data_IF_889623751289
#
_entry.id   IF_889623751289
#
_cell.length_a   1.000
_cell.length_b   1.000
_cell.length_c   1.000
_cell.angle_alpha   90.00
_cell.angle_beta   90.00
_cell.angle_gamma   90.00
#
_symmetry.space_group_name_H-M   'P 1'
#
loop_
_entity.id
_entity.type
_entity.pdbx_description
1 polymer ?
#
# COMPACT_ATOMS: atom_id res chain seq x y z
N UNK A 1 82.33 -24.72 -2.59
CA UNK A 1 81.85 -24.98 -1.26
C UNK A 1 81.02 -24.99 -0.92
N UNK A 2 79.99 -24.63 -1.07
CA UNK A 2 78.45 -23.66 -0.63
C UNK A 2 78.19 -24.04 0.64
N UNK A 3 77.61 -23.27 1.44
CA UNK A 3 76.74 -23.52 2.25
C UNK A 3 75.23 -23.21 1.86
N UNK A 4 74.62 -24.28 2.14
CA UNK A 4 72.57 -24.04 1.96
C UNK A 4 72.36 -23.49 2.81
N UNK A 5 71.55 -22.40 2.63
CA UNK A 5 70.19 -22.11 3.37
C UNK A 5 68.65 -22.34 2.85
N UNK A 6 67.93 -23.37 2.98
CA UNK A 6 66.55 -23.61 2.55
C UNK A 6 65.68 -22.65 2.55
N UNK A 7 65.26 -22.30 1.56
CA UNK A 7 63.92 -21.39 1.83
C UNK A 7 62.62 -22.81 1.75
N UNK A 8 61.59 -22.26 2.96
CA UNK A 8 60.68 -22.58 2.86
C UNK A 8 59.50 -21.90 1.93
N UNK A 9 58.63 -22.40 1.04
CA UNK A 9 57.64 -21.94 0.15
C UNK A 9 56.20 -22.09 1.02
N UNK A 10 55.75 -20.82 1.52
CA UNK A 10 54.68 -20.87 2.05
C UNK A 10 53.62 -20.52 0.76
N UNK A 11 52.97 -21.94 0.18
CA UNK A 11 51.84 -21.63 -0.59
C UNK A 11 50.60 -20.61 0.19
N UNK A 12 51.27 -19.57 -0.15
CA UNK A 12 49.44 -18.08 -0.19
C UNK A 12 48.38 -19.22 -0.90
N UNK A 13 47.57 -19.76 -0.76
CA UNK A 13 46.21 -19.85 -0.97
C UNK A 13 45.65 -18.53 -0.88
N UNK A 14 45.55 -17.62 -2.10
CA UNK A 14 44.35 -16.27 -1.86
C UNK A 14 42.92 -17.25 -1.73
N UNK A 15 42.36 -17.10 -0.60
CA UNK A 15 41.52 -17.07 -0.59
C UNK A 15 40.87 -15.60 -1.63
N UNK A 16 40.06 -15.90 -2.66
CA UNK A 16 39.23 -14.63 -3.77
C UNK A 16 38.14 -14.72 -2.41
N UNK A 17 38.09 -13.50 -1.34
CA UNK A 17 37.09 -13.52 -0.93
C UNK A 17 36.31 -12.50 -1.87
N UNK A 18 35.05 -13.56 -3.04
CA UNK A 18 34.11 -12.54 -3.35
C UNK A 18 33.85 -11.44 -2.85
N UNK A 19 34.37 -10.49 -3.21
CA UNK A 19 33.60 -8.84 -2.81
C UNK A 19 31.89 -9.07 -3.47
N UNK A 20 31.15 -9.78 -2.70
CA UNK A 20 29.83 -9.79 -3.22
C UNK A 20 29.43 -8.74 -3.07
N UNK A 21 28.57 -7.95 -4.33
CA UNK A 21 27.98 -6.66 -5.08
C UNK A 21 26.92 -6.66 -3.73
N UNK A 22 26.73 -5.35 -2.17
CA UNK A 22 25.93 -5.20 -1.96
C UNK A 22 25.22 -4.19 -2.94
N UNK A 23 23.94 -3.80 -2.59
CA UNK A 23 23.29 -3.24 -3.49
C UNK A 23 23.65 -1.47 -4.03
N UNK A 24 23.50 -1.75 -5.22
CA UNK A 24 24.39 -0.76 -6.45
C UNK A 24 23.77 0.40 -5.85
N UNK A 25 24.74 1.34 -5.20
CA UNK A 25 24.14 2.45 -4.52
C UNK A 25 24.57 3.62 -5.70
N UNK A 26 23.56 3.47 -6.31
CA UNK A 26 23.72 4.60 -6.88
C UNK A 26 22.86 6.00 -5.93
N UNK A 27 23.08 7.09 -6.33
CA UNK A 27 22.74 8.25 -5.05
C UNK A 27 21.19 8.02 -4.64
N UNK A 28 20.93 8.36 -3.42
CA UNK A 28 19.81 8.19 -2.96
C UNK A 28 18.98 8.96 -3.72
N UNK A 29 17.72 8.62 -4.29
CA UNK A 29 16.89 9.46 -4.39
C UNK A 29 16.48 10.93 -3.59
N UNK A 30 16.31 11.98 -4.65
CA UNK A 30 16.03 12.78 -3.63
C UNK A 30 15.00 13.24 -3.01
N UNK A 31 14.19 12.97 -1.35
CA UNK A 31 13.62 13.45 -1.13
C UNK A 31 13.09 14.46 -1.08
N UNK A 32 11.71 14.53 -0.97
CA UNK A 32 10.34 16.08 -0.83
C UNK A 32 9.47 15.86 0.24
N UNK A 33 9.39 16.98 0.69
CA UNK A 33 8.21 16.37 2.36
C UNK A 33 6.75 17.07 2.25
N UNK A 34 5.70 16.52 1.46
CA UNK A 34 4.56 17.17 1.76
C UNK A 34 3.89 17.47 2.70
N UNK A 35 4.40 16.80 4.24
CA UNK A 35 3.63 17.03 5.15
C UNK A 35 4.45 16.35 6.57
N UNK A 36 5.03 17.19 7.02
CA UNK A 36 5.90 16.53 8.67
C UNK A 36 5.39 17.09 9.95
N UNK A 37 4.24 17.85 9.92
CA UNK A 37 4.04 18.46 10.95
C UNK A 37 3.17 17.83 11.78
N UNK A 38 2.33 16.56 12.15
CA UNK A 38 1.99 15.82 12.76
C UNK A 38 2.84 14.63 12.62
N UNK A 39 2.28 13.17 13.34
CA UNK A 39 2.80 11.84 13.88
C UNK A 39 1.53 10.70 12.92
N UNK A 40 2.13 10.00 13.08
CA UNK A 40 1.48 8.72 12.46
C UNK A 40 1.09 8.44 11.15
N UNK A 41 1.67 9.22 9.90
CA UNK A 41 0.83 8.84 8.89
C UNK A 41 0.83 7.49 8.47
N UNK A 42 -0.27 7.04 7.73
CA UNK A 42 -0.99 5.89 7.75
C UNK A 42 -1.53 5.41 6.34
N UNK A 43 -1.08 5.50 5.68
CA UNK A 43 -1.70 5.25 3.98
C UNK A 43 -1.67 6.51 2.95
N UNK A 44 -1.67 6.42 2.28
CA UNK A 44 -1.71 7.59 0.84
C UNK A 44 -2.70 7.18 0.19
N UNK A 45 -3.87 8.16 -0.42
CA UNK A 45 -4.68 7.17 -1.14
C UNK A 45 -4.94 8.96 -2.49
N UNK A 46 -4.95 8.18 -3.48
CA UNK A 46 -4.93 9.37 -4.56
C UNK A 46 -6.57 9.93 -4.99
N UNK A 47 -6.53 10.81 -5.65
CA UNK A 47 -7.73 11.47 -6.27
C UNK A 47 -8.01 12.85 -6.22
N UNK A 48 -8.55 13.37 -7.12
CA UNK A 48 -8.44 14.54 -8.12
C UNK A 48 -9.77 15.46 -6.74
N UNK A 49 -9.31 16.09 -6.00
CA UNK A 49 -10.19 16.44 -5.09
C UNK A 49 -10.41 17.91 -5.71
N UNK A 50 -10.01 18.39 -6.59
CA UNK A 50 -10.00 20.06 -6.79
C UNK A 50 -10.53 20.36 -8.10
N UNK A 51 -10.76 18.90 -8.75
CA UNK A 51 -10.55 18.94 -10.21
C UNK A 51 -9.79 19.50 -11.12
N UNK A 52 -8.58 19.80 -11.16
CA UNK A 52 -7.50 20.44 -12.00
C UNK A 52 -6.60 19.56 -12.76
N UNK A 53 -7.22 17.94 -12.26
CA UNK A 53 -6.37 16.62 -13.57
C UNK A 53 -5.27 16.17 -12.66
N UNK A 54 -5.03 16.96 -11.69
CA UNK A 54 -3.64 16.71 -10.95
C UNK A 54 -4.10 15.70 -9.81
N UNK A 55 -2.90 14.69 -9.04
CA UNK A 55 -3.40 14.07 -8.16
C UNK A 55 -3.28 14.40 -6.89
N UNK A 56 -4.30 15.05 -6.22
CA UNK A 56 -4.27 15.12 -4.75
C UNK A 56 -4.12 13.76 -3.98
N UNK A 57 -3.71 13.98 -2.27
CA UNK A 57 -3.71 13.09 -1.46
C UNK A 57 -4.37 13.05 -0.30
N UNK A 58 -4.82 12.15 0.87
CA UNK A 58 -5.46 11.97 1.41
C UNK A 58 -4.80 10.78 2.64
N UNK A 59 -4.41 11.72 4.10
CA UNK A 59 -3.94 10.35 4.75
C UNK A 59 -4.38 10.71 5.95
N UNK A 60 -4.45 9.39 6.74
CA UNK A 60 -5.08 9.32 8.53
C UNK A 60 -3.53 9.97 8.89
N UNK A 61 -3.82 10.22 10.17
CA UNK A 61 -2.44 10.80 11.48
C UNK A 61 -3.06 10.08 12.76
N UNK A 62 -2.62 8.52 12.34
CA UNK A 62 -3.15 7.76 13.78
C UNK A 62 -2.97 8.49 15.27
N UNK A 63 -1.51 9.06 15.24
CA UNK A 63 -0.74 9.88 16.53
C UNK A 63 -1.28 11.17 16.51
N UNK A 64 -1.55 11.92 15.75
CA UNK A 64 -2.12 12.99 15.49
C UNK A 64 -3.82 13.45 15.45
N UNK A 65 -4.54 11.93 15.67
CA UNK A 65 -5.69 11.82 15.82
C UNK A 65 -6.62 12.84 14.62
N UNK A 66 -6.19 12.73 13.60
CA UNK A 66 -6.93 13.91 12.15
C UNK A 66 -6.37 12.89 11.14
N UNK A 67 -7.29 13.21 9.80
CA UNK A 67 -6.93 12.86 8.74
C UNK A 67 -6.83 14.20 7.83
N UNK A 68 -6.40 14.33 6.95
CA UNK A 68 -5.64 15.53 6.00
C UNK A 68 -5.49 15.44 4.81
N UNK A 69 -6.04 16.00 3.85
CA UNK A 69 -5.51 16.22 2.45
C UNK A 69 -4.80 17.32 2.26
N UNK A 70 -4.12 16.97 1.06
CA UNK A 70 -3.18 17.60 0.68
C UNK A 70 -3.12 17.97 -1.01
N UNK A 71 -3.45 19.14 -1.67
CA UNK A 71 -3.58 19.39 -2.54
C UNK A 71 -2.16 19.61 -3.45
N UNK A 72 -2.31 19.00 -4.72
CA UNK A 72 -1.03 19.23 -5.68
C UNK A 72 -0.57 20.41 -6.43
N UNK A 73 -0.03 20.69 -5.74
CA UNK A 73 0.54 22.51 -5.77
C UNK A 73 0.78 22.64 -7.57
N UNK A 74 0.45 22.04 -8.36
CA UNK A 74 1.22 22.24 -9.48
C UNK A 74 3.01 22.09 -9.95
N UNK A 75 3.78 21.69 -10.81
CA UNK A 75 4.45 21.10 -11.23
C UNK A 75 5.55 22.22 -10.98
N UNK A 76 5.73 23.14 -10.85
CA UNK A 76 6.66 24.56 -10.19
C UNK A 76 6.57 24.44 -8.86
N UNK A 77 5.81 23.62 -8.00
CA UNK A 77 5.87 23.89 -6.65
C UNK A 77 5.79 22.20 -5.88
N UNK A 78 5.68 21.24 -6.52
CA UNK A 78 5.74 20.17 -6.13
C UNK A 78 6.53 19.57 -5.13
N UNK A 79 7.87 20.09 -4.93
CA UNK A 79 8.97 19.76 -4.44
C UNK A 79 8.43 20.83 -2.66
N UNK A 80 7.71 22.07 -2.82
CA UNK A 80 7.25 22.49 -1.55
C UNK A 80 6.11 21.66 -0.55
N UNK A 81 6.21 22.62 0.55
CA UNK A 81 5.00 21.85 1.14
C UNK A 81 3.63 21.88 0.63
N UNK A 82 2.69 21.22 0.43
CA UNK A 82 1.52 20.91 0.03
C UNK A 82 0.66 22.15 0.49
N UNK A 83 -0.16 22.41 0.08
CA UNK A 83 -1.69 22.76 0.58
C UNK A 83 -2.70 22.05 1.26
N UNK A 84 -2.90 22.13 2.47
CA UNK A 84 -3.59 21.16 2.80
C UNK A 84 -4.83 21.42 4.62
N UNK A 85 -5.40 20.43 4.59
CA UNK A 85 -6.50 21.42 5.51
C UNK A 85 -6.70 19.50 6.51
N UNK A 86 -6.71 20.11 7.94
CA UNK A 86 -7.23 18.60 8.51
C UNK A 86 -9.20 18.83 8.85
N UNK A 87 -9.50 17.88 7.94
CA UNK A 87 -11.00 17.40 7.66
C UNK A 87 -11.92 16.54 8.18
N UNK A 88 -11.31 16.14 9.51
CA UNK A 88 -11.62 15.11 10.63
C UNK A 88 -11.10 14.86 11.41
N UNK A 89 -11.55 14.34 12.38
CA UNK A 89 -10.95 13.98 13.76
C UNK A 89 -11.09 12.58 13.76
N UNK A 90 -9.78 11.51 13.63
CA UNK A 90 -10.04 10.55 13.19
C UNK A 90 -8.94 9.85 14.30
N UNK A 91 -9.06 9.08 15.53
CA UNK A 91 -7.65 8.65 15.96
C UNK A 91 -7.84 7.14 15.78
N UNK A 92 -6.63 6.98 16.02
CA UNK A 92 -6.03 5.58 15.39
C UNK A 92 -6.57 5.10 14.10
N UNK A 93 -6.56 6.19 12.95
CA UNK A 93 -7.03 5.72 11.37
C UNK A 93 -5.81 5.08 10.79
N UNK A 94 -6.27 3.84 10.32
CA UNK A 94 -5.21 3.07 9.35
C UNK A 94 -5.41 3.30 7.67
N UNK A 95 -6.81 3.99 7.59
CA UNK A 95 -6.88 4.19 6.06
C UNK A 95 -7.25 5.62 5.54
N UNK A 96 -7.75 5.93 4.83
CA UNK A 96 -8.46 7.00 4.44
C UNK A 96 -8.40 6.83 2.47
N UNK A 97 -9.67 6.68 2.40
CA UNK A 97 -9.82 6.90 0.65
C UNK A 97 -10.99 7.90 0.43
N UNK A 98 -10.76 8.30 -1.14
CA UNK A 98 -11.75 9.29 -1.85
C UNK A 98 -12.78 8.23 -1.97
N UNK A 99 -14.11 8.86 -2.01
CA UNK A 99 -15.38 8.42 -2.52
C UNK A 99 -16.21 9.40 -2.81
N UNK A 100 -17.32 9.39 -3.89
CA UNK A 100 -18.24 10.73 -3.85
C UNK A 100 -19.05 9.38 -3.07
N UNK A 101 -19.66 10.14 -1.92
CA UNK A 101 -20.52 9.03 -1.48
C UNK A 101 -21.90 9.80 -1.14
N UNK A 102 -22.62 10.80 -1.81
CA UNK A 102 -23.90 11.39 -1.81
C UNK A 102 -24.02 11.92 -3.32
N UNK A 103 -23.16 11.25 -4.46
CA UNK A 103 -23.43 11.82 -5.35
C UNK A 103 -23.50 12.94 -6.16
N UNK A 104 -22.87 13.72 -5.64
CA UNK A 104 -22.75 15.07 -5.64
C UNK A 104 -21.52 15.61 -6.76
N UNK A 105 -20.29 14.72 -7.20
CA UNK A 105 -19.43 15.01 -7.66
C UNK A 105 -18.59 15.65 -6.84
N UNK A 106 -18.75 16.14 -5.64
CA UNK A 106 -17.18 15.95 -4.80
C UNK A 106 -16.70 14.83 -3.97
N UNK A 107 -15.55 14.42 -3.82
CA UNK A 107 -15.19 13.73 -3.47
C UNK A 107 -14.89 13.98 -1.90
N UNK A 108 -15.76 12.91 -1.08
CA UNK A 108 -15.89 12.71 0.25
C UNK A 108 -14.86 12.01 0.54
N UNK A 109 -14.79 11.24 2.19
CA UNK A 109 -13.43 10.86 2.69
C UNK A 109 -14.32 9.71 3.40
N UNK A 110 -13.57 8.57 3.31
CA UNK A 110 -14.28 7.36 4.02
C UNK A 110 -12.88 7.08 4.83
N UNK A 111 -12.66 6.86 6.17
CA UNK A 111 -11.64 6.52 7.33
C UNK A 111 -12.02 5.69 7.96
N UNK A 112 -11.03 4.21 8.00
CA UNK A 112 -10.90 3.48 8.41
C UNK A 112 -10.08 3.55 10.10
N UNK A 113 -11.00 3.44 11.20
CA UNK A 113 -10.62 3.86 12.37
C UNK A 113 -10.39 2.15 13.71
N UNK A 114 -9.16 2.17 14.08
CA UNK A 114 -8.59 0.58 15.17
C UNK A 114 -8.66 1.03 16.47
N UNK A 115 -7.33 0.54 17.03
CA UNK A 115 -7.60 0.99 18.06
C UNK A 115 -8.19 0.90 19.43
N UNK A 116 -8.26 2.24 19.94
CA UNK A 116 -9.83 2.51 20.96
C UNK A 116 -10.80 2.97 20.28
N UNK A 117 -11.12 3.46 19.19
CA UNK A 117 -12.11 3.71 18.39
C UNK A 117 -13.22 3.25 17.74
N UNK A 118 -12.51 1.88 16.62
CA UNK A 118 -12.75 0.94 16.65
C UNK A 118 -14.04 1.77 15.84
N UNK A 119 -13.80 2.37 14.79
CA UNK A 119 -14.79 3.30 13.65
C UNK A 119 -14.84 3.40 12.56
N UNK A 120 -15.80 3.72 11.71
CA UNK A 120 -15.67 4.21 10.65
C UNK A 120 -16.34 5.31 10.36
N UNK A 121 -15.39 6.24 9.71
CA UNK A 121 -15.67 8.08 9.58
C UNK A 121 -16.21 7.98 8.20
N UNK A 122 -17.25 8.90 8.11
CA UNK A 122 -17.40 9.52 6.70
C UNK A 122 -17.50 10.89 6.76
N UNK A 123 -16.69 10.90 5.91
CA UNK A 123 -16.28 12.89 5.86
C UNK A 123 -16.95 14.02 4.70
N UNK A 124 -17.39 14.47 4.33
CA UNK A 124 -18.62 15.02 3.34
C UNK A 124 -17.80 15.74 3.00
N UNK A 125 -17.62 16.38 2.07
CA UNK A 125 -17.06 17.47 1.20
C UNK A 125 -17.64 18.81 1.12
N UNK A 126 -17.84 19.99 0.99
CA UNK A 126 -18.26 21.09 0.84
C UNK A 126 -18.57 21.11 -0.80
N UNK A 127 -19.76 21.07 -1.00
CA UNK A 127 -20.32 21.87 -2.20
C UNK A 127 -19.98 22.89 -3.30
N UNK A 128 -19.32 23.69 -2.24
CA UNK A 128 -19.03 24.54 -2.93
C UNK A 128 -17.08 24.87 -3.45
N UNK A 129 -16.53 23.88 -3.30
CA UNK A 129 -14.97 23.89 -3.51
C UNK A 129 -14.25 23.95 -2.50
N UNK A 130 -14.86 24.55 -1.57
CA UNK A 130 -14.00 25.40 -0.26
C UNK A 130 -13.01 24.27 0.49
N UNK A 131 -12.55 23.18 -0.03
CA UNK A 131 -12.16 21.90 0.81
C UNK A 131 -11.16 22.72 1.48
N UNK A 132 -9.96 23.36 1.42
CA UNK A 132 -8.99 23.94 2.19
C UNK A 132 -9.75 24.62 3.52
N UNK A 133 -10.80 24.61 3.59
CA UNK A 133 -11.96 25.37 4.82
C UNK A 133 -12.22 23.87 5.57
N UNK A 134 -11.70 23.86 6.72
CA UNK A 134 -11.82 22.57 7.70
C UNK A 134 -13.37 22.89 8.18
N UNK A 135 -13.85 24.20 8.13
CA UNK A 135 -14.84 24.10 8.86
C UNK A 135 -16.09 23.74 7.94
N UNK A 136 -15.91 23.69 6.37
CA UNK A 136 -16.82 23.26 5.95
C UNK A 136 -17.34 21.48 5.45
N UNK A 137 -16.31 20.89 6.13
CA UNK A 137 -16.60 19.59 6.10
C UNK A 137 -17.49 19.29 7.14
N UNK A 138 -18.06 17.69 6.81
CA UNK A 138 -19.48 17.65 7.84
C UNK A 138 -18.79 15.91 7.61
N UNK A 139 -18.13 15.88 9.11
CA UNK A 139 -17.85 14.14 9.42
C UNK A 139 -18.92 13.63 10.28
N UNK A 140 -19.44 12.56 9.90
CA UNK A 140 -19.66 11.37 10.55
C UNK A 140 -19.83 10.14 10.65
N UNK A 141 -21.10 9.23 11.91
CA UNK A 141 -19.93 7.88 12.21
C UNK A 141 -20.93 7.22 11.52
N UNK A 142 -20.32 6.31 10.50
CA UNK A 142 -20.86 5.06 9.56
C UNK A 142 -21.70 4.69 10.68
N UNK A 143 -23.07 4.75 10.29
CA UNK A 143 -23.71 3.67 11.30
C UNK A 143 -23.56 2.18 11.32
N UNK A 144 -23.21 1.44 12.52
CA UNK A 144 -23.14 -0.22 12.69
C UNK A 144 -21.81 -0.60 13.09
N UNK A 145 -21.09 0.66 12.10
CA UNK A 145 -19.11 0.13 12.71
C UNK A 145 -18.85 0.59 14.10
N UNK A 146 -19.44 1.35 14.69
CA UNK A 146 -18.74 1.63 15.94
C UNK A 146 -18.43 0.58 17.23
N UNK A 147 -17.31 0.26 17.68
CA UNK A 147 -17.06 -0.91 18.90
C UNK A 147 -17.02 -2.65 17.99
N UNK A 148 -17.58 -2.49 16.89
CA UNK A 148 -17.85 -3.56 16.37
C UNK A 148 -16.70 -4.39 16.24
N UNK A 149 -15.24 -4.20 15.63
CA UNK A 149 -14.12 -4.37 15.67
C UNK A 149 -13.27 -3.47 15.00
N UNK A 150 -12.02 -3.73 14.81
CA UNK A 150 -11.02 -2.90 14.68
C UNK A 150 -10.78 -2.34 12.71
N UNK A 151 -11.24 -1.82 12.42
CA UNK A 151 -11.45 -1.83 10.85
C UNK A 151 -9.92 -1.11 10.38
N UNK A 152 -9.85 -1.78 9.75
CA UNK A 152 -8.07 -1.95 8.90
C UNK A 152 -7.99 -0.95 7.65
N UNK A 153 -9.55 -1.28 6.77
CA UNK A 153 -9.36 -0.66 5.54
C UNK A 153 -10.80 -0.39 4.96
N UNK A 154 -11.04 0.30 4.36
CA UNK A 154 -12.13 0.61 3.32
C UNK A 154 -11.79 1.11 1.93
N UNK A 155 -12.73 0.11 0.78
CA UNK A 155 -12.43 0.37 -0.54
C UNK A 155 -14.09 0.79 -1.20
N UNK A 156 -14.50 1.44 -1.85
CA UNK A 156 -15.46 1.93 -2.33
C UNK A 156 -15.75 1.66 -3.88
N UNK A 157 -16.65 0.41 -4.14
CA UNK A 157 -16.81 0.29 -5.72
C UNK A 157 -18.72 0.80 -6.06
N UNK A 158 -18.48 0.21 -7.31
CA UNK A 158 -19.65 0.44 -7.79
C UNK A 158 -19.90 -0.57 -9.01
N UNK A 159 -20.69 -1.62 -8.68
CA UNK A 159 -20.79 -2.90 -9.28
C UNK A 159 -21.61 -3.03 -10.17
N UNK A 160 -21.49 -3.85 -11.52
CA UNK A 160 -23.39 -3.60 -12.33
C UNK A 160 -23.29 -5.10 -11.95
N UNK A 161 -24.87 -5.50 -12.07
CA UNK A 161 -25.54 -6.42 -11.71
C UNK A 161 -26.50 -7.24 -13.03
N UNK A 162 -26.01 -6.19 -13.84
CA UNK A 162 -26.77 -6.24 -14.86
C UNK A 162 -28.17 -5.68 -15.44
N UNK A 163 -29.20 -5.82 -14.14
CA UNK A 163 -30.15 -5.50 -13.87
C UNK A 163 -30.33 -4.20 -13.18
N UNK A 164 -29.23 -3.75 -12.03
CA UNK A 164 -28.96 -2.70 -11.37
C UNK A 164 -27.85 -2.60 -10.80
N UNK A 165 -27.40 -1.17 -10.78
CA UNK A 165 -26.16 -0.63 -10.61
C UNK A 165 -25.71 -0.62 -8.85
N UNK A 166 -24.92 -1.49 -8.65
CA UNK A 166 -24.43 -0.96 -6.33
C UNK A 166 -24.18 -0.38 -5.62
N UNK A 167 -23.63 0.69 -4.83
CA UNK A 167 -22.73 1.37 -4.53
C UNK A 167 -22.67 0.68 -3.50
N UNK A 168 -21.33 -0.09 -3.51
CA UNK A 168 -20.76 -0.35 -2.31
C UNK A 168 -19.34 -0.14 -1.47
N UNK A 169 -19.24 -0.10 -0.12
CA UNK A 169 -18.46 -0.17 0.83
C UNK A 169 -17.84 -1.31 1.59
N UNK A 170 -16.78 -2.16 0.75
CA UNK A 170 -16.17 -2.66 1.29
C UNK A 170 -15.43 -2.32 2.23
N UNK A 171 -15.25 -2.96 3.52
CA UNK A 171 -14.18 -2.73 4.52
C UNK A 171 -13.82 -4.11 4.91
N UNK A 172 -12.41 -3.94 5.53
CA UNK A 172 -11.99 -5.11 6.42
C UNK A 172 -11.41 -4.55 7.64
N UNK A 173 -11.57 -5.91 8.63
CA UNK A 173 -10.59 -5.85 10.01
C UNK A 173 -9.49 -6.75 10.26
N UNK A 174 -9.08 -6.39 11.75
CA UNK A 174 -8.78 -7.25 12.19
C UNK A 174 -9.22 -7.40 13.90
N UNK A 175 -8.65 -8.32 14.23
CA UNK A 175 -9.05 -9.00 15.76
C UNK A 175 -8.65 -7.69 16.77
N UNK A 176 -9.68 -8.18 17.86
CA UNK A 176 -10.82 -9.05 17.99
C UNK A 176 -12.26 -8.82 16.83
N UNK A 177 -13.06 -10.21 16.58
CA UNK A 177 -14.02 -10.27 15.54
C UNK A 177 -13.80 -9.82 13.78
N UNK A 178 -12.39 -10.21 13.77
CA UNK A 178 -11.89 -9.85 12.22
C UNK A 178 -12.96 -10.08 11.31
N UNK A 179 -12.97 -9.47 9.97
CA UNK A 179 -14.19 -9.74 9.35
C UNK A 179 -13.98 -8.81 7.94
N UNK A 180 -14.38 -9.40 7.27
CA UNK A 180 -13.92 -8.98 5.59
C UNK A 180 -16.11 -8.70 4.96
N UNK A 181 -16.35 -7.60 4.36
CA UNK A 181 -17.50 -8.05 4.21
C UNK A 181 -17.67 -6.30 3.33
N UNK A 182 -19.34 -5.82 3.57
CA UNK A 182 -19.45 -4.73 2.34
C UNK A 182 -20.61 -3.86 3.46
N UNK A 183 -20.63 -2.77 3.28
CA UNK A 183 -21.87 -1.40 3.53
C UNK A 183 -22.32 -1.63 1.85
N UNK A 184 -24.04 -1.62 1.59
CA UNK A 184 -24.44 -1.07 0.63
C UNK A 184 -24.60 0.85 1.28
N UNK A 185 -23.79 1.79 0.08
CA UNK A 185 -24.33 3.00 -0.02
C UNK A 185 -25.61 3.52 -0.42
N UNK A 186 -26.14 4.08 0.77
CA UNK A 186 -27.62 4.44 -0.14
C UNK A 186 -27.90 5.72 -0.87
N UNK A 187 -28.52 6.16 -1.29
CA UNK A 187 -28.85 7.34 -1.92
C UNK A 187 -28.47 8.79 -1.03
N UNK A 188 -29.14 8.64 0.49
CA UNK A 188 -28.69 9.97 0.83
C UNK A 188 -27.84 9.10 2.03
N UNK A 189 -26.85 8.83 2.31
CA UNK A 189 -26.02 8.51 3.48
C UNK A 189 -25.57 9.56 4.49
N UNK A 190 -25.76 10.62 4.04
CA UNK A 190 -25.63 12.01 5.49
C UNK A 190 -26.82 11.72 6.55
N UNK A 191 -28.19 11.82 5.69
CA UNK A 191 -29.19 11.76 6.57
C UNK A 191 -29.79 10.98 6.83
N UNK A 192 -29.95 9.90 6.37
CA UNK A 192 -30.46 8.22 6.76
C UNK A 192 -29.77 6.92 7.35
N UNK A 193 -29.30 7.49 8.49
CA UNK A 193 -28.78 6.37 9.18
C UNK A 193 -28.93 4.72 9.26
N UNK A 194 -30.28 4.54 9.60
CA UNK A 194 -30.62 3.71 9.04
C UNK A 194 -30.88 2.60 7.91
N UNK A 195 -30.03 3.00 6.85
CA UNK A 195 -30.31 2.66 5.68
C UNK A 195 -28.96 1.76 5.24
N UNK A 196 -27.44 2.05 6.25
CA UNK A 196 -26.56 1.15 6.18
C UNK A 196 -26.72 -0.16 7.16
N UNK A 197 -26.80 -0.85 6.03
CA UNK A 197 -26.53 -2.27 6.93
C UNK A 197 -25.26 -3.27 6.02
N UNK A 198 -24.34 -3.56 7.56
CA UNK A 198 -23.03 -4.40 6.76
C UNK A 198 -23.09 -6.13 6.31
N UNK A 199 -23.01 -6.37 5.44
CA UNK A 199 -22.88 -7.71 5.05
C UNK A 199 -21.60 -8.41 5.44
N UNK A 200 -21.21 -9.24 6.04
CA UNK A 200 -20.53 -10.32 6.49
C UNK A 200 -20.18 -11.02 5.60
N UNK A 201 -18.63 -11.57 4.71
CA UNK A 201 -18.36 -12.01 3.33
C UNK A 201 -17.60 -13.34 3.93
N UNK A 202 -16.41 -12.71 5.28
CA UNK A 202 -15.54 -14.01 5.69
C UNK A 202 -15.35 -13.26 6.92
N UNK A 203 -14.98 -14.54 7.52
CA UNK A 203 -14.47 -14.22 8.62
C UNK A 203 -12.89 -13.80 8.63
N UNK A 204 -12.09 -12.95 9.70
CA UNK A 204 -10.60 -12.65 9.14
C UNK A 204 -9.42 -12.13 10.49
N UNK A 205 -8.82 -12.10 10.31
CA UNK A 205 -7.61 -12.10 11.81
C UNK A 205 -7.22 -10.90 12.13
N UNK A 206 -6.12 -10.83 10.91
CA UNK A 206 -5.33 -9.19 10.60
C UNK A 206 -5.44 -8.74 8.90
N UNK A 207 -6.66 -8.05 8.17
CA UNK A 207 -6.15 -7.72 6.89
C UNK A 207 -5.01 -7.06 6.86
N UNK A 208 -4.52 -6.96 5.63
CA UNK A 208 -3.33 -6.32 5.28
C UNK A 208 -3.73 -5.31 4.16
N UNK A 209 -4.44 -6.22 2.99
CA UNK A 209 -4.85 -5.25 1.96
C UNK A 209 -6.28 -5.68 1.37
N UNK A 210 -6.78 -4.87 1.09
CA UNK A 210 -8.26 -5.38 -0.16
C UNK A 210 -8.43 -4.41 -1.49
N UNK A 211 -8.43 -4.96 -2.67
CA UNK A 211 -8.49 -4.84 -3.64
C UNK A 211 -9.98 -5.11 -4.42
N UNK A 212 -10.62 -3.99 -5.57
CA UNK A 212 -11.90 -4.67 -6.04
C UNK A 212 -11.50 -4.79 -7.12
N UNK A 213 -10.91 -6.16 -8.18
CA UNK A 213 -10.68 -6.38 -9.28
C UNK A 213 -11.23 -7.72 -9.80
N UNK A 214 -11.58 -7.44 -11.48
CA UNK A 214 -12.00 -9.14 -11.30
C UNK A 214 -11.11 -10.64 -11.79
N UNK A 215 -11.17 -10.91 -11.00
CA UNK A 215 -10.47 -12.57 -10.21
C UNK A 215 -10.47 -13.39 -11.34
N UNK A 216 -11.50 -13.87 -12.02
CA UNK A 216 -11.74 -14.79 -12.64
C UNK A 216 -12.10 -15.02 -14.13
N UNK A 217 -12.25 -13.58 -14.91
CA UNK A 217 -11.97 -13.44 -15.94
C UNK A 217 -13.82 -13.07 -16.79
N UNK A 218 -14.77 -13.34 -15.51
CA UNK A 218 -15.89 -13.16 -15.89
C UNK A 218 -16.39 -11.36 -16.25
N UNK A 219 -15.59 -10.32 -16.15
CA UNK A 219 -15.92 -9.41 -16.21
C UNK A 219 -16.55 -8.22 -14.76
N UNK A 220 -16.85 -9.41 -13.65
CA UNK A 220 -17.94 -8.73 -12.45
C UNK A 220 -16.54 -8.70 -11.33
N UNK A 221 -16.68 -7.52 -11.11
CA UNK A 221 -15.15 -6.71 -10.24
C UNK A 221 -15.29 -8.04 -8.78
N UNK A 222 -14.46 -8.48 -8.52
CA UNK A 222 -14.16 -9.18 -7.06
C UNK A 222 -13.71 -8.64 -6.23
N UNK A 223 -13.40 -8.82 -4.94
CA UNK A 223 -12.83 -8.64 -3.38
C UNK A 223 -11.48 -9.73 -3.20
N UNK A 224 -10.69 -9.24 -3.16
CA UNK A 224 -9.31 -9.81 -3.26
C UNK A 224 -8.83 -8.90 -1.81
N UNK A 225 -8.14 -10.01 -1.17
CA UNK A 225 -7.63 -9.35 -0.03
C UNK A 225 -6.46 -10.33 0.63
N UNK A 226 -5.55 -9.99 2.18
CA UNK A 226 -4.82 -10.07 2.43
C UNK A 226 -5.06 -10.56 3.84
N UNK A 227 -5.07 -11.84 4.40
CA UNK A 227 -4.73 -11.96 5.49
C UNK A 227 -3.66 -12.49 6.76
N UNK A 228 -3.48 -11.50 7.63
CA UNK A 228 -1.80 -11.93 8.14
C UNK A 228 -1.18 -13.16 9.52
N UNK A 229 -2.43 -13.14 9.75
CA UNK A 229 -2.34 -14.05 10.96
C UNK A 229 -3.42 -14.66 11.25
N UNK A 230 -3.03 -15.84 12.12
CA UNK A 230 -4.03 -16.57 13.25
C UNK A 230 -4.48 -17.60 11.67
N UNK A 231 -5.97 -18.30 12.22
CA UNK A 231 -6.16 -19.46 10.91
C UNK A 231 -6.95 -19.24 9.92
N UNK A 232 -7.07 -17.55 9.76
CA UNK A 232 -7.73 -17.35 8.60
C UNK A 232 -6.62 -16.26 7.47
N UNK A 233 -4.71 -16.81 8.05
CA UNK A 233 -3.90 -16.27 7.31
C UNK A 233 -3.94 -16.96 6.05
N UNK A 234 -3.46 -16.18 5.08
CA UNK A 234 -3.54 -16.50 3.80
C UNK A 234 -3.84 -15.04 2.79
N UNK A 235 -3.68 -15.36 1.06
CA UNK A 235 -4.30 -14.28 0.27
C UNK A 235 -5.43 -15.07 -0.15
N UNK A 236 -6.64 -14.54 -0.71
CA UNK A 236 -7.43 -14.61 -0.76
C UNK A 236 -8.23 -14.23 -2.05
N UNK A 237 -9.42 -14.25 -2.78
CA UNK A 237 -10.45 -13.25 -3.21
C UNK A 237 -11.74 -14.14 -3.15
N UNK A 238 -13.08 -13.24 -2.81
CA UNK A 238 -14.25 -13.52 -2.75
C UNK A 238 -14.78 -13.24 -3.99
N UNK A 239 -15.29 -14.09 -4.79
CA UNK A 239 -15.85 -13.73 -6.27
C UNK A 239 -17.30 -13.28 -5.76
N UNK A 240 -17.63 -12.02 -6.79
CA UNK A 240 -18.60 -11.75 -7.12
C UNK A 240 -19.96 -12.38 -7.77
N UNK A 241 -21.04 -12.99 -7.42
CA UNK A 241 -21.52 -14.41 -8.19
C UNK A 241 -22.64 -13.60 -8.91
N UNK A 242 -22.81 -12.39 -9.51
CA UNK A 242 -22.86 -11.78 -10.44
C UNK A 242 -24.38 -11.61 -9.15
N UNK A 243 -24.72 -11.56 -8.46
CA UNK A 243 -26.17 -10.66 -8.04
C UNK A 243 -25.55 -10.78 -6.04
N UNK A 244 -26.08 -9.69 -5.78
CA UNK A 244 -25.92 -9.12 -4.27
C UNK A 244 -26.58 -10.32 -3.02
N UNK A 245 -27.83 -10.92 -3.79
CA UNK A 245 -28.48 -11.76 -3.16
C UNK A 245 -27.77 -13.48 -3.07
N UNK A 246 -26.83 -13.50 -3.37
CA UNK A 246 -26.21 -14.56 -3.59
C UNK A 246 -25.26 -14.90 -3.00
N UNK A 247 -24.49 -16.12 -2.45
CA UNK A 247 -23.37 -16.63 -1.95
C UNK A 247 -22.23 -16.06 -2.30
N UNK A 248 -21.69 -14.96 -1.40
CA UNK A 248 -20.06 -15.38 -2.38
C UNK A 248 -18.99 -15.90 -2.00
N UNK A 249 -18.61 -16.72 -2.94
CA UNK A 249 -17.71 -18.00 -2.47
C UNK A 249 -15.99 -17.36 -2.51
N UNK A 250 -15.54 -17.69 -1.26
CA UNK A 250 -14.07 -17.58 -1.08
C UNK A 250 -13.25 -18.68 -1.93
N UNK A 251 -11.73 -18.07 -2.34
CA UNK A 251 -11.02 -18.97 -2.82
C UNK A 251 -9.56 -18.67 -2.29
N UNK A 252 -9.15 -19.36 -1.88
CA UNK A 252 -7.75 -19.33 -1.56
C UNK A 252 -6.41 -19.94 -2.62
N UNK A 253 -5.70 -18.35 -3.06
CA UNK A 253 -4.42 -18.48 -3.56
C UNK A 253 -3.41 -19.17 -3.35
N UNK A 254 -2.98 -18.70 -2.02
CA UNK A 254 -1.89 -19.16 -0.90
C UNK A 254 -1.28 -18.63 -0.06
N UNK A 255 -0.23 -18.56 1.01
CA UNK A 255 0.47 -17.98 1.68
C UNK A 255 0.29 -17.91 2.83
N UNK A 256 -0.70 -19.14 3.56
CA UNK A 256 -0.89 -19.33 4.67
C UNK A 256 0.12 -19.98 5.52
N UNK A 257 1.43 -20.14 5.17
CA UNK A 257 2.70 -20.51 5.61
C UNK A 257 3.35 -19.23 6.05
N UNK A 258 2.80 -17.92 5.35
CA UNK A 258 3.41 -16.74 5.58
C UNK A 258 2.79 -16.02 6.38
N UNK A 259 3.62 -14.83 7.58
CA UNK A 259 3.20 -13.25 7.74
C UNK A 259 3.49 -12.65 6.74
N UNK A 260 2.39 -12.50 5.85
CA UNK A 260 2.27 -11.63 4.61
C UNK A 260 1.62 -10.25 5.03
N UNK A 261 2.16 -9.38 4.62
CA UNK A 261 1.88 -7.48 5.30
C UNK A 261 0.96 -6.87 3.70
N UNK A 262 1.89 -5.89 2.97
CA UNK A 262 0.71 -5.34 2.14
C UNK A 262 1.28 -6.31 0.59
N UNK A 263 0.12 -6.41 -0.15
CA UNK A 263 0.09 -6.77 -1.20
C UNK A 263 0.32 -5.94 -2.42
N UNK A 264 -0.08 -6.60 -3.93
CA UNK A 264 -0.37 -5.52 -5.04
C UNK A 264 -0.64 -6.99 -6.56
N UNK A 265 -1.28 -6.22 -6.87
CA UNK A 265 -2.18 -7.30 -7.97
C UNK A 265 -1.52 -6.44 -9.58
N UNK A 266 -1.03 -6.97 -10.35
CA UNK A 266 -0.07 -6.98 -11.45
C UNK A 266 0.00 -7.76 -12.40
N UNK A 267 0.53 -7.85 -13.94
CA UNK A 267 0.52 -8.53 -14.79
C UNK A 267 2.11 -8.62 -15.03
N UNK A 268 2.72 -9.23 -13.95
CA UNK A 268 4.31 -8.84 -13.77
C UNK A 268 5.16 -9.71 -15.11
N UNK A 269 4.60 -10.75 -15.88
CA UNK A 269 5.37 -10.90 -16.83
C UNK A 269 4.73 -11.06 -18.09
N UNK A 270 3.56 -10.24 -17.81
CA UNK A 270 3.03 -9.66 -19.65
C UNK A 270 2.57 -10.62 -19.96
N UNK A 271 2.08 -11.53 -19.61
CA UNK A 271 1.05 -12.50 -20.20
C UNK A 271 -0.76 -12.27 -20.28
N UNK A 272 -0.69 -10.97 -19.62
CA UNK A 272 -1.98 -10.88 -19.67
C UNK A 272 -3.16 -11.50 -18.81
N UNK A 273 -2.78 -12.38 -17.81
CA UNK A 273 -2.61 -12.04 -16.90
C UNK A 273 -2.68 -11.70 -15.36
N UNK A 274 -3.55 -11.32 -14.48
CA UNK A 274 -2.80 -10.50 -13.43
C UNK A 274 -2.26 -11.06 -12.15
N UNK A 275 -1.26 -10.87 -11.92
CA UNK A 275 -0.75 -12.10 -10.43
C UNK A 275 -1.19 -11.18 -9.13
N UNK A 276 -0.41 -11.70 -7.94
CA UNK A 276 -0.49 -11.33 -7.07
C UNK A 276 1.12 -11.37 -6.38
N UNK A 277 1.58 -10.68 -6.29
CA UNK A 277 2.67 -10.05 -5.48
C UNK A 277 2.17 -9.61 -3.89
N UNK A 278 3.13 -10.29 -3.02
CA UNK A 278 2.69 -10.57 -1.31
C UNK A 278 4.52 -10.34 -1.15
N UNK A 279 4.61 -9.22 0.12
CA UNK A 279 5.98 -9.33 0.87
C UNK A 279 5.69 -9.67 2.05
N UNK A 280 6.37 -10.49 2.61
CA UNK A 280 6.26 -10.98 4.12
C UNK A 280 7.47 -10.88 5.10
N UNK A 281 7.29 -11.07 7.05
CA UNK A 281 7.89 -10.25 7.13
C UNK A 281 9.37 -10.91 7.25
N UNK A 282 9.83 -12.14 6.79
CA UNK A 282 10.84 -13.27 6.77
C UNK A 282 11.98 -12.78 5.80
N UNK A 283 11.88 -11.44 5.12
CA UNK A 283 12.57 -11.03 3.90
C UNK A 283 12.00 -11.73 3.04
N UNK A 284 10.98 -11.91 2.31
CA UNK A 284 10.47 -12.47 1.48
C UNK A 284 9.42 -11.62 0.47
N UNK A 285 9.47 -11.83 -1.09
CA UNK A 285 8.84 -11.04 -1.91
C UNK A 285 8.16 -12.65 -2.19
N UNK A 286 6.95 -12.78 -2.81
CA UNK A 286 6.38 -14.15 -2.91
C UNK A 286 5.43 -13.83 -4.38
N UNK A 287 5.55 -14.14 -5.15
CA UNK A 287 5.15 -13.79 -6.71
C UNK A 287 4.14 -15.30 -6.57
N UNK A 288 3.04 -15.06 -6.69
CA UNK A 288 1.69 -15.82 -7.35
C UNK A 288 1.38 -15.63 -8.32
N UNK A 289 1.91 -16.30 -9.45
CA UNK A 289 1.82 -16.47 -11.24
C UNK A 289 0.82 -16.98 -11.37
N UNK A 290 -1.04 -16.14 -12.31
CA UNK A 290 -2.05 -16.85 -12.78
C UNK A 290 -1.35 -17.60 -13.71
N UNK A 291 -1.95 -18.76 -13.64
CA UNK A 291 -1.52 -19.57 -14.90
C UNK A 291 -2.99 -19.95 -15.68
N UNK A 292 -4.38 -19.56 -15.63
CA UNK A 292 -5.05 -19.55 -16.75
C UNK A 292 -6.26 -18.35 -15.92
N UNK A 293 -7.08 -18.07 -16.80
CA UNK A 293 -8.32 -16.75 -16.75
C UNK A 293 -9.01 -17.08 -15.20
N UNK A 294 -9.39 -18.26 -14.91
CA UNK A 294 -9.99 -18.79 -13.78
C UNK A 294 -10.12 -18.31 -12.43
N UNK A 295 -9.07 -17.79 -12.34
CA UNK A 295 -8.87 -17.20 -11.15
C UNK A 295 -8.24 -18.44 -9.69
N UNK A 296 -8.50 -19.34 -10.25
CA UNK A 296 -7.57 -20.97 -9.43
C UNK A 296 -6.81 -21.46 -9.72
N UNK A 297 -6.00 -21.09 -10.65
CA UNK A 297 -4.79 -21.85 -10.78
C UNK A 297 -3.56 -21.04 -10.82
N UNK A 298 -2.44 -21.34 -9.77
CA UNK A 298 -1.58 -19.94 -9.19
C UNK A 298 0.21 -20.68 -9.30
N UNK A 299 1.17 -20.47 -9.37
CA UNK A 299 2.31 -20.98 -9.60
C UNK A 299 2.87 -19.79 -8.41
N UNK A 300 3.78 -20.83 -7.37
CA UNK A 300 4.26 -19.89 -6.31
C UNK A 300 5.50 -19.97 -6.36
N UNK A 301 6.53 -18.49 -6.84
CA UNK A 301 7.75 -18.09 -6.75
C UNK A 301 8.14 -17.18 -5.80
N UNK A 302 9.33 -17.77 -4.90
CA UNK A 302 9.78 -16.67 -4.10
C UNK A 302 10.84 -15.96 -4.57
N UNK A 303 10.99 -14.60 -4.52
CA UNK A 303 12.21 -13.78 -5.57
C UNK A 303 13.10 -13.67 -4.77
N UNK A 304 14.07 -13.26 -5.12
CA UNK A 304 15.36 -13.24 -4.07
C UNK A 304 15.54 -12.02 -3.72
N UNK A 305 15.49 -11.82 -1.96
CA UNK A 305 15.52 -10.95 -1.21
C UNK A 305 16.80 -10.46 -1.29
N UNK A 306 16.97 -8.77 -2.10
CA UNK A 306 18.38 -8.31 -1.56
C UNK A 306 19.07 -7.98 0.03
N UNK A 307 19.75 -8.16 0.03
CA UNK A 307 21.11 -8.31 1.33
C UNK A 307 20.68 -6.42 1.58
N UNK A 308 21.31 -6.01 2.58
CA UNK A 308 21.36 -4.60 3.45
C UNK A 308 20.07 -3.74 2.82
N UNK A 309 19.26 -4.48 3.47
CA UNK A 309 17.50 -3.98 3.24
C UNK A 309 17.01 -3.76 4.32
N UNK A 310 16.12 -3.29 4.95
CA UNK A 310 15.18 -3.44 6.33
C UNK A 310 14.42 -5.23 6.12
N UNK A 311 13.07 -5.29 6.57
CA UNK A 311 12.23 -6.43 6.23
C UNK A 311 10.94 -5.46 5.44
N UNK A 312 10.89 -6.22 4.09
CA UNK A 312 9.49 -5.53 3.51
C UNK A 312 8.14 -5.18 4.17
N UNK A 313 8.04 -4.32 3.65
CA UNK A 313 6.34 -4.05 4.00
C UNK A 313 5.32 -3.98 3.35
N UNK A 314 6.09 -3.22 2.19
CA UNK A 314 4.43 -2.41 1.02
C UNK A 314 5.70 -2.88 -0.10
N UNK A 315 4.17 -3.28 -1.56
CA UNK A 315 5.36 -3.17 -2.59
C UNK A 315 4.52 -2.90 -4.00
N UNK A 316 5.48 -1.96 -4.49
CA UNK A 316 4.75 -1.23 -6.14
C UNK A 316 5.05 -2.19 -7.24
N UNK A 317 4.83 -1.85 -8.20
CA UNK A 317 5.03 -2.54 -9.47
C UNK A 317 4.87 -1.48 -10.57
N UNK A 318 5.87 -1.12 -11.36
CA UNK A 318 5.87 0.03 -12.09
C UNK A 318 7.46 -0.36 -13.22
N UNK A 319 7.15 0.21 -14.50
CA UNK A 319 8.30 0.79 -14.99
C UNK A 319 9.43 1.69 -14.68
N UNK A 320 9.99 1.80 -13.86
CA UNK A 320 11.01 3.07 -13.98
C UNK A 320 12.03 3.30 -14.09
N UNK A 321 12.68 2.90 -15.41
CA UNK A 321 13.38 2.98 -16.17
C UNK A 321 12.94 2.78 -18.09
N UNK A 322 11.99 2.92 -18.12
CA UNK A 322 11.51 2.99 -19.29
C UNK A 322 12.24 2.23 -20.41
N UNK A 323 12.33 0.72 -19.57
CA UNK A 323 12.80 -0.47 -21.07
C UNK A 323 11.40 -1.24 -21.52
N UNK A 324 10.47 -0.99 -20.91
CA UNK A 324 8.88 -1.79 -20.88
C UNK A 324 8.51 -2.90 -20.11
N UNK A 325 9.41 -3.10 -19.36
CA UNK A 325 9.08 -4.21 -18.37
C UNK A 325 8.69 -3.61 -16.94
N UNK A 326 7.88 -4.46 -16.45
CA UNK A 326 7.72 -3.99 -14.87
C UNK A 326 8.60 -4.22 -13.74
N UNK A 327 9.23 -3.22 -12.85
CA UNK A 327 9.97 -3.53 -12.32
C UNK A 327 9.18 -3.60 -10.47
N UNK A 328 9.85 -3.47 -9.17
CA UNK A 328 9.55 -3.53 -7.73
C UNK A 328 9.93 -2.67 -6.99
N UNK A 329 9.28 -1.62 -6.56
CA UNK A 329 9.72 -1.03 -5.56
C UNK A 329 9.19 -1.26 -3.94
N UNK A 330 9.72 -1.83 -3.31
CA UNK A 330 9.66 -2.10 -1.60
C UNK A 330 10.11 -1.59 -0.88
N UNK A 331 8.89 -1.04 -0.07
CA UNK A 331 9.75 -0.22 1.17
C UNK A 331 9.46 -1.43 2.33
N UNK A 332 10.35 -1.01 3.61
CA UNK A 332 10.78 -1.96 4.33
C UNK A 332 10.28 -0.89 5.94
N UNK A 333 10.45 -2.37 7.20
CA UNK A 333 10.61 -1.93 8.22
C UNK A 333 11.59 -2.15 9.01
N UNK A 334 12.54 -1.38 10.09
CA UNK A 334 13.50 -1.63 10.53
C UNK A 334 14.85 -1.76 9.99
N UNK A 335 14.59 -0.85 8.38
CA UNK A 335 15.88 -0.82 7.92
C UNK A 335 16.88 0.32 9.36
N UNK A 336 17.84 -0.34 9.85
CA UNK A 336 18.93 0.89 10.51
C UNK A 336 20.28 0.52 9.73
N UNK A 337 21.13 1.89 9.70
CA UNK A 337 21.99 1.63 8.50
C UNK A 337 23.01 0.55 8.99
N UNK A 338 23.65 -0.11 7.86
CA UNK A 338 23.80 0.17 6.59
C UNK A 338 22.32 0.19 5.51
N UNK A 339 21.25 -0.49 6.39
CA UNK A 339 20.17 -1.01 5.67
C UNK A 339 18.80 -0.02 5.08
N UNK A 340 19.10 -0.24 3.66
CA UNK A 340 17.84 0.65 2.65
C UNK A 340 16.55 0.29 3.19
N UNK A 341 15.90 1.47 3.30
CA UNK A 341 14.41 1.72 4.23
C UNK A 341 12.83 1.56 2.44
N UNK A 342 13.49 1.31 1.47
CA UNK A 342 13.34 1.51 0.26
C UNK A 342 14.40 0.80 -0.90
N UNK A 343 14.05 -0.09 -1.60
CA UNK A 343 14.83 -0.35 -2.89
C UNK A 343 13.81 -0.68 -3.89
N UNK A 344 14.32 -0.51 -4.95
CA UNK A 344 13.94 -1.21 -6.31
C UNK A 344 14.56 -2.42 -6.86
N UNK A 345 13.91 -3.30 -7.33
CA UNK A 345 14.05 -4.58 -7.94
C UNK A 345 13.76 -4.15 -9.39
N UNK A 346 14.53 -4.07 -10.38
CA UNK A 346 15.08 -4.10 -11.72
C UNK A 346 14.83 -5.53 -12.46
N UNK A 347 13.32 -5.53 -13.27
CA UNK A 347 13.17 -6.73 -13.96
C UNK A 347 14.42 -6.90 -14.88
N UNK A 348 14.61 -8.16 -15.93
CA UNK A 348 15.02 -8.74 -16.98
C UNK A 348 14.37 -9.52 -17.79
N UNK A 349 14.55 -9.47 -19.31
CA UNK A 349 13.74 -10.53 -20.04
C UNK A 349 14.46 -11.72 -20.14
N UNK A 350 15.89 -11.60 -19.06
CA UNK A 350 16.40 -13.55 -19.58
C UNK A 350 16.68 -13.41 -17.80
N UNK A 351 16.80 -12.98 -16.67
CA UNK A 351 17.15 -13.22 -15.66
C UNK A 351 15.98 -12.24 -14.69
N UNK A 352 14.22 -12.74 -14.84
CA UNK A 352 13.46 -11.74 -13.96
C UNK A 352 13.76 -12.25 -12.24
N UNK A 353 13.72 -10.73 -11.57
CA UNK A 353 13.54 -10.69 -10.35
C UNK A 353 15.10 -10.96 -9.92
N UNK A 354 16.16 -11.17 -10.43
CA UNK A 354 17.43 -11.72 -9.68
C UNK A 354 17.61 -10.59 -8.73
N UNK A 355 18.20 -10.86 -7.48
CA UNK A 355 18.81 -10.16 -6.31
C UNK A 355 20.16 -8.64 -7.15
N UNK A 356 20.56 -9.31 -8.08
CA UNK A 356 22.09 -8.53 -8.32
C UNK A 356 21.45 -7.10 -9.27
N UNK A 357 20.16 -7.27 -9.30
CA UNK A 357 19.78 -6.10 -10.72
C UNK A 357 18.46 -5.36 -9.12
N UNK A 358 19.71 -5.27 -8.37
CA UNK A 358 18.44 -4.50 -7.02
C UNK A 358 19.15 -2.55 -6.29
N UNK A 359 18.35 -1.75 -6.55
CA UNK A 359 19.33 -0.25 -6.44
C UNK A 359 18.42 0.20 -4.96
N UNK A 360 19.28 0.45 -3.90
CA UNK A 360 18.31 1.87 -3.19
C UNK A 360 18.17 2.95 -3.24
N UNK A 361 17.16 3.86 -2.94
CA UNK A 361 16.40 4.38 -3.01
C UNK A 361 16.58 5.44 -1.97
N UNK A 362 16.14 5.26 -0.53
CA UNK A 362 15.76 6.34 0.20
C UNK A 362 16.89 6.17 1.78
N UNK A 363 17.93 5.09 1.49
CA UNK A 363 18.63 4.95 2.52
C UNK A 363 18.38 4.29 4.52
N UNK A 364 18.48 4.59 5.55
CA UNK A 364 18.66 4.10 6.49
C UNK A 364 17.57 5.33 6.58
N UNK A 365 17.59 6.08 6.46
CA UNK A 365 16.16 7.27 7.40
C UNK A 365 15.04 7.08 7.26
N UNK A 366 14.08 7.10 7.65
CA UNK A 366 12.77 7.17 8.14
C UNK A 366 12.38 5.61 8.37
N UNK A 367 11.73 4.39 9.34
CA UNK A 367 11.29 3.27 9.21
C UNK A 367 9.70 3.31 9.35
N UNK A 368 9.51 2.38 8.66
CA UNK A 368 8.11 1.67 8.39
C UNK A 368 6.97 2.76 7.56
N UNK A 369 7.02 2.27 6.46
CA UNK A 369 5.90 3.30 5.33
C UNK A 369 4.95 2.21 4.89
N UNK A 370 3.56 2.31 5.81
CA UNK A 370 2.51 1.76 4.88
C UNK A 370 1.87 2.59 3.76
N UNK A 371 1.69 1.31 2.76
CA UNK A 371 1.49 2.07 1.09
C UNK A 371 2.26 2.68 0.42
N UNK A 372 2.46 2.58 -1.01
CA UNK A 372 3.69 3.02 -1.84
C UNK A 372 2.75 3.15 -3.06
N UNK A 373 3.00 4.10 -3.68
CA UNK A 373 2.17 4.47 -4.81
C UNK A 373 3.26 5.14 -6.09
N UNK A 374 3.28 4.49 -7.25
CA UNK A 374 4.61 5.22 -8.38
C UNK A 374 3.47 5.99 -9.20
N UNK A 375 3.99 6.99 -9.33
CA UNK A 375 3.17 7.98 -10.39
C UNK A 375 4.26 9.16 -10.73
N UNK A 376 3.93 9.75 -11.57
CA UNK A 376 4.91 10.97 -11.87
C UNK A 376 4.34 12.45 -11.46
N UNK A 377 4.73 12.50 -9.99
CA UNK A 377 4.91 13.97 -9.43
C UNK A 377 5.08 15.18 -9.96
N UNK A 378 6.02 15.44 -10.50
CA UNK A 378 6.53 16.65 -10.76
C UNK A 378 6.35 16.42 -12.88
N UNK A 379 5.52 15.76 -12.80
CA UNK A 379 4.91 16.12 -14.69
C UNK A 379 6.39 16.09 -15.69
N UNK A 380 7.81 15.31 -15.12
CA UNK A 380 8.55 14.90 -16.28
C UNK A 380 9.37 14.23 -17.06
N UNK A 381 7.97 12.70 -16.42
CA UNK A 381 7.87 11.95 -17.54
C UNK A 381 7.95 10.59 -16.93
N UNK A 382 9.10 10.85 -15.92
CA UNK A 382 9.17 9.34 -15.00
C UNK A 382 8.70 8.55 -13.68
N UNK A 383 8.43 7.62 -13.36
CA UNK A 383 7.40 7.27 -12.13
C UNK A 383 8.21 8.10 -10.65
N UNK A 384 7.98 8.18 -9.81
CA UNK A 384 8.51 8.71 -8.60
C UNK A 384 8.05 7.84 -7.49
N UNK A 385 8.33 7.72 -6.17
CA UNK A 385 8.20 6.74 -5.64
C UNK A 385 7.54 7.78 -3.92
N UNK A 386 5.92 8.09 -4.26
CA UNK A 386 5.67 8.38 -3.20
C UNK A 386 4.85 7.73 -1.58
N UNK A 387 5.13 7.65 -0.63
CA UNK A 387 4.83 7.03 0.41
C UNK A 387 5.10 7.91 1.84
N UNK A 388 4.59 7.15 2.95
CA UNK A 388 4.51 7.95 4.41
C UNK A 388 4.80 7.22 5.48
N UNK A 389 5.35 7.82 6.68
CA UNK A 389 5.61 7.17 7.73
C UNK A 389 4.84 7.80 9.33
N UNK A 390 3.99 6.09 9.74
CA UNK A 390 3.61 6.08 11.24
C UNK A 390 4.75 6.87 11.70
N UNK A 391 5.77 5.97 12.41
CA UNK A 391 6.37 6.34 13.31
C UNK A 391 8.07 5.26 13.27
N UNK A 392 9.05 6.09 13.57
CA UNK A 392 10.49 5.23 13.73
C UNK A 392 10.54 6.15 15.29
N UNK A 393 11.16 4.96 16.23
CA UNK A 393 11.99 5.39 16.78
C UNK A 393 13.15 6.02 16.36
N UNK A 394 13.91 7.22 16.41
CA UNK A 394 15.24 7.30 16.41
C UNK A 394 16.13 7.31 17.30
N UNK A 395 17.21 6.32 17.05
CA UNK A 395 17.15 5.56 17.87
C UNK A 395 18.39 6.52 18.86
N UNK A 396 19.04 7.37 17.68
CA UNK A 396 20.08 8.46 18.30
C UNK A 396 19.48 9.28 19.20
N UNK A 397 18.16 9.96 18.77
CA UNK A 397 17.47 10.81 19.32
C UNK A 397 16.79 10.46 20.98
N UNK A 398 16.63 9.06 20.51
CA UNK A 398 15.68 8.40 22.16
C UNK A 398 14.38 9.02 21.74
N UNK A 399 13.75 9.28 20.28
CA UNK A 399 12.56 10.29 20.47
C UNK A 399 11.62 9.69 19.02
N UNK A 400 10.41 9.65 19.23
CA UNK A 400 9.52 9.06 18.22
C UNK A 400 9.58 10.61 17.30
N UNK A 401 9.70 9.88 16.10
CA UNK A 401 10.27 10.72 14.87
C UNK A 401 9.32 10.14 13.61
N UNK A 402 9.09 10.97 12.35
CA UNK A 402 8.47 10.54 11.01
C UNK A 402 8.81 11.21 10.29
N UNK A 403 8.92 11.03 9.12
CA UNK A 403 9.16 11.82 7.77
C UNK A 403 7.87 12.50 7.31
N UNK A 404 6.68 12.03 8.04
CA UNK A 404 5.10 12.23 7.64
C UNK A 404 4.81 11.79 6.04
N UNK A 405 4.06 12.76 5.55
CA UNK A 405 3.58 12.26 4.21
C UNK A 405 5.32 12.82 2.93
N UNK A 406 5.55 11.95 2.28
CA UNK A 406 6.91 12.49 1.14
C UNK A 406 6.97 11.76 0.02
N UNK A 407 7.56 12.17 -0.91
CA UNK A 407 8.08 11.00 -2.13
C UNK A 407 9.78 11.52 -2.38
N UNK A 408 9.98 10.44 -3.10
CA UNK A 408 11.13 10.30 -3.61
C UNK A 408 11.56 10.56 -5.38
N UNK A 409 11.97 11.68 -5.55
CA UNK A 409 12.36 12.02 -6.96
C UNK A 409 13.14 10.97 -7.67
N UNK A 410 12.67 10.08 -8.43
CA UNK A 410 13.31 9.89 -9.58
C UNK A 410 14.49 10.61 -10.86
N UNK A 411 15.52 10.30 -10.66
CA UNK A 411 16.59 11.33 -11.20
C UNK A 411 16.97 10.79 -12.89
N UNK A 412 16.15 9.91 -13.21
CA UNK A 412 16.75 9.10 -14.82
C UNK A 412 15.95 10.47 -15.54
#
# INVERSE_FOLDING_TARGET
>A
MYPLFSALSFLAIAHCLGDEPALVSEQSWPRHIIDNSSRGADGVKLGDLNNDGLPDVVTGWEEGFNTRIYLHPGKGKVTQKWPSAIIGRTPSAEDAVFVDLNGDHYLDVVVSCEGKDQAIYLIFAPKNGEILDSSQWTQILLPGSKNMTRWMFAEPAELDFGSSTERLLFAASKNPHGTIGYWKIPDDPENHPGDWEWRPLAEASWVMSIFVEDMNGDSDPDLFYVDRKDETRGAYWIENPGSLDADWPQHLIGGTDLEQLFGKIADLDQDGLEDVLLVAKDRQIVWWRRLDSSGLSWEKRVLEYPENTGRAKAVAVGDLDHDGLLDLVVTCENADPPNQGVFWIKQSADKPFEKWNSFGIAGPEGLKFDRIELLDLDMDGDLDVLTCEEHHINKTLNKKTGLGVFWYENPR
#
